data_IF_140810018825
#
_entry.id   IF_140810018825
#
_cell.length_a   1.000
_cell.length_b   1.000
_cell.length_c   1.000
_cell.angle_alpha   90.00
_cell.angle_beta   90.00
_cell.angle_gamma   90.00
#
_symmetry.space_group_name_H-M   'P 1'
#
loop_
_entity.id
_entity.type
_entity.pdbx_description
1 polymer ?
#
# COMPACT_ATOMS: atom_id res chain seq x y z
N UNK A 1 -24.55 -11.62 11.69
CA UNK A 1 -22.95 -11.25 11.98
C UNK A 1 -22.16 -11.49 11.14
N UNK A 2 -22.13 -12.98 10.04
CA UNK A 2 -20.88 -13.24 8.94
C UNK A 2 -21.32 -12.11 7.94
N UNK A 3 -22.50 -12.06 7.20
CA UNK A 3 -22.56 -10.86 6.17
C UNK A 3 -22.05 -9.46 6.28
N UNK A 4 -22.04 -8.46 7.70
CA UNK A 4 -21.61 -7.95 7.86
C UNK A 4 -20.34 -7.53 7.59
N UNK A 5 -19.61 -8.40 8.14
CA UNK A 5 -18.03 -8.80 8.08
C UNK A 5 -17.05 -8.59 7.15
N UNK A 6 -17.96 -9.70 6.60
CA UNK A 6 -18.24 -10.04 5.08
C UNK A 6 -17.67 -8.96 3.88
N UNK A 7 -18.73 -8.03 4.24
CA UNK A 7 -18.92 -6.68 3.61
C UNK A 7 -17.96 -5.93 3.82
N UNK A 8 -18.04 -5.44 4.94
CA UNK A 8 -17.32 -4.72 5.62
C UNK A 8 -15.37 -4.86 5.37
N UNK A 9 -15.38 -6.14 5.53
CA UNK A 9 -13.74 -6.81 5.02
C UNK A 9 -13.49 -6.45 3.30
N UNK A 10 -14.20 -6.64 2.10
CA UNK A 10 -14.26 -6.30 0.85
C UNK A 10 -14.24 -5.39 0.82
N UNK A 11 -15.06 -4.58 1.23
CA UNK A 11 -15.28 -2.71 0.82
C UNK A 11 -13.50 -2.47 1.86
N UNK A 12 -13.26 -2.53 2.39
CA UNK A 12 -11.71 -2.06 2.97
C UNK A 12 -10.43 -2.95 2.15
N UNK A 13 -10.66 -4.20 2.09
CA UNK A 13 -9.85 -4.59 1.28
C UNK A 13 -9.80 -3.78 -0.58
N UNK A 14 -11.02 -3.81 -0.97
CA UNK A 14 -11.12 -3.11 -1.79
C UNK A 14 -10.30 -1.42 -2.63
N UNK A 15 -10.67 -0.71 -1.20
CA UNK A 15 -10.25 0.71 -0.93
C UNK A 15 -9.01 0.41 -0.88
N UNK A 16 -8.35 -0.10 0.05
CA UNK A 16 -6.72 -0.69 -0.15
C UNK A 16 -6.03 -0.62 -1.27
N UNK A 17 -6.37 -1.46 -2.24
CA UNK A 17 -6.41 -2.34 -3.21
C UNK A 17 -6.41 -1.04 -4.85
N UNK A 18 -7.83 -0.05 -4.36
CA UNK A 18 -7.74 0.71 -5.53
C UNK A 18 -6.97 1.92 -5.42
N UNK A 19 -6.34 2.69 -4.28
CA UNK A 19 -5.75 3.41 -4.05
C UNK A 19 -4.14 2.67 -4.43
N UNK A 20 -3.86 1.61 -4.14
CA UNK A 20 -2.40 0.66 -4.76
C UNK A 20 -2.69 1.38 -6.47
N UNK A 21 -3.83 0.48 -6.61
CA UNK A 21 -3.93 0.30 -7.95
C UNK A 21 -3.54 1.49 -8.81
N UNK A 22 -4.77 2.66 -8.86
CA UNK A 22 -4.66 3.58 -9.24
C UNK A 22 -2.84 4.15 -9.09
N UNK A 23 -2.14 4.42 -7.94
CA UNK A 23 -0.72 4.60 -8.32
C UNK A 23 0.02 4.23 -9.58
N UNK A 24 -0.12 2.25 -9.67
CA UNK A 24 0.44 1.95 -10.33
C UNK A 24 0.09 2.03 -11.85
N UNK A 25 -1.66 2.47 -11.96
CA UNK A 25 -1.91 2.73 -13.60
C UNK A 25 -1.39 4.21 -13.50
N UNK A 26 -1.01 4.56 -13.10
CA UNK A 26 -0.22 6.72 -13.28
C UNK A 26 1.01 6.53 -13.83
N UNK A 27 1.52 5.07 -13.56
CA UNK A 27 2.82 5.11 -13.83
C UNK A 27 3.55 5.11 -15.26
N UNK A 28 2.84 5.02 -16.61
CA UNK A 28 3.32 5.22 -17.71
C UNK A 28 3.29 6.48 -18.12
N UNK A 29 2.66 7.46 -17.12
CA UNK A 29 2.22 8.81 -17.12
C UNK A 29 3.26 9.74 -16.28
N UNK A 30 3.49 9.17 -15.05
CA UNK A 30 4.64 9.42 -14.26
C UNK A 30 6.13 9.49 -14.79
N UNK A 31 6.41 8.28 -15.71
CA UNK A 31 8.00 8.08 -16.13
C UNK A 31 7.95 9.13 -17.35
N UNK A 32 7.35 10.02 -18.03
CA UNK A 32 6.93 10.82 -19.27
C UNK A 32 7.61 12.46 -17.94
N UNK A 33 7.11 12.39 -16.92
CA UNK A 33 7.01 13.69 -15.92
C UNK A 33 9.03 14.16 -15.90
N UNK A 34 9.02 15.38 -15.99
CA UNK A 34 10.33 15.66 -14.96
C UNK A 34 10.52 15.91 -13.63
N UNK A 35 11.32 15.93 -12.64
CA UNK A 35 11.39 15.68 -11.69
C UNK A 35 10.47 16.68 -10.83
N UNK A 36 10.35 18.27 -11.15
CA UNK A 36 9.48 19.03 -11.15
C UNK A 36 8.19 18.82 -10.92
N UNK A 37 7.30 18.49 -12.17
CA UNK A 37 5.92 18.09 -12.77
C UNK A 37 5.68 16.80 -11.88
N UNK A 38 6.37 15.62 -11.65
CA UNK A 38 6.62 14.46 -11.03
C UNK A 38 5.82 14.77 -9.25
N UNK A 39 6.98 15.63 -8.75
CA UNK A 39 6.48 16.21 -7.54
C UNK A 39 5.48 17.35 -7.20
N UNK A 40 5.05 17.66 -8.26
CA UNK A 40 3.80 18.71 -7.72
C UNK A 40 2.89 18.01 -8.28
N UNK A 41 2.37 16.51 -9.14
CA UNK A 41 1.22 15.58 -9.30
C UNK A 41 0.93 14.87 -7.31
N UNK A 42 2.49 14.56 -7.10
CA UNK A 42 2.42 13.86 -6.13
C UNK A 42 1.66 14.43 -4.91
N UNK A 43 1.27 15.50 -4.74
CA UNK A 43 0.65 16.51 -3.80
C UNK A 43 -0.85 15.88 -3.92
N UNK A 44 -1.44 15.42 -4.63
CA UNK A 44 -3.14 15.22 -5.11
C UNK A 44 -3.34 13.98 -4.30
N UNK A 45 -2.52 13.22 -3.68
CA UNK A 45 -2.44 12.14 -2.93
C UNK A 45 -2.96 12.71 -1.30
N UNK A 46 -2.71 13.79 -1.15
CA UNK A 46 -2.39 13.81 0.19
C UNK A 46 -3.98 15.19 0.44
N UNK A 47 -4.07 14.85 1.46
CA UNK A 47 -3.95 13.47 2.59
C UNK A 47 -5.09 12.62 2.48
N UNK A 48 -5.46 12.81 1.17
CA UNK A 48 -6.79 11.66 1.10
C UNK A 48 -6.31 9.81 0.91
N UNK A 49 -4.96 9.65 0.67
CA UNK A 49 -4.14 8.62 0.57
C UNK A 49 -3.75 8.22 1.75
N UNK A 50 -3.61 9.03 2.38
CA UNK A 50 -2.29 8.70 3.57
C UNK A 50 -3.15 8.30 4.44
N UNK A 51 -4.80 8.94 4.91
CA UNK A 51 -5.46 8.68 5.90
C UNK A 51 -6.61 7.77 5.64
N UNK A 52 -7.21 7.85 4.47
CA UNK A 52 -8.06 6.52 3.84
C UNK A 52 -7.02 5.36 3.58
N UNK A 53 -5.67 5.14 2.45
CA UNK A 53 -4.95 4.25 3.02
C UNK A 53 -4.45 3.78 4.05
N UNK A 54 -4.19 4.47 5.04
CA UNK A 54 -4.16 4.14 6.78
C UNK A 54 -5.49 3.64 7.30
N UNK A 55 -6.34 3.91 6.76
CA UNK A 55 -7.54 3.44 7.73
C UNK A 55 -7.99 1.71 7.14
N UNK A 56 -7.95 2.38 5.33
CA UNK A 56 -8.18 0.58 4.73
C UNK A 56 -7.14 -0.35 4.75
N UNK A 57 -6.10 0.05 4.85
CA UNK A 57 -4.72 -1.11 5.09
C UNK A 57 -4.74 -1.65 6.55
N UNK A 58 -5.29 -0.85 7.65
CA UNK A 58 -4.97 -0.96 8.73
C UNK A 58 -6.35 -1.97 8.89
N UNK A 59 -7.60 -1.73 8.83
CA UNK A 59 -8.87 -2.10 9.31
C UNK A 59 -9.27 -3.36 8.25
N UNK A 60 -8.73 -3.11 6.42
CA UNK A 60 -8.93 -4.56 5.84
C UNK A 60 -8.19 -5.69 5.90
N UNK A 61 -6.88 -5.63 7.11
CA UNK A 61 -5.96 -6.38 7.58
C UNK A 61 -6.17 -6.99 8.93
N UNK A 62 -7.04 -6.40 9.77
CA UNK A 62 -7.94 -7.04 11.05
C UNK A 62 -8.90 -7.09 10.80
N UNK A 63 -9.66 -6.65 9.85
CA UNK A 63 -11.20 -7.22 9.25
C UNK A 63 -10.86 -8.72 8.94
N UNK A 64 -9.78 -8.64 7.77
CA UNK A 64 -9.41 -9.87 6.96
C UNK A 64 -9.04 -11.06 8.32
N UNK A 65 -8.12 -11.00 9.50
CA UNK A 65 -7.83 -11.88 10.13
C UNK A 65 -8.95 -12.16 11.23
N UNK A 66 -10.02 -11.17 11.34
CA UNK A 66 -11.17 -11.81 12.14
C UNK A 66 -12.04 -12.71 11.54
N UNK A 67 -12.00 -12.03 9.74
CA UNK A 67 -13.07 -13.20 8.89
C UNK A 67 -12.08 -14.60 8.60
N UNK A 68 -10.83 -14.42 9.16
CA UNK A 68 -9.77 -15.87 9.32
C UNK A 68 -10.42 -16.62 10.39
N UNK A 69 -10.24 -16.50 11.43
CA UNK A 69 -10.32 -16.96 12.95
C UNK A 69 -12.40 -17.71 12.45
N UNK A 70 -12.79 -17.00 11.81
CA UNK A 70 -14.31 -17.56 11.70
C UNK A 70 -14.60 -18.12 10.91
N UNK A 71 -13.53 -18.43 9.83
CA UNK A 71 -13.74 -19.30 8.49
C UNK A 71 -13.19 -21.36 8.63
N UNK A 72 -13.79 -22.12 8.30
CA UNK A 72 -13.73 -22.84 8.37
C UNK A 72 -13.01 -23.78 6.72
N UNK A 73 -12.35 -24.76 6.71
CA UNK A 73 -12.08 -25.79 5.69
C UNK A 73 -11.47 -24.85 4.16
N UNK A 74 -11.96 -25.03 3.32
CA UNK A 74 -11.25 -24.44 2.22
C UNK A 74 -11.01 -22.79 1.91
N UNK A 75 -12.32 -22.21 2.75
CA UNK A 75 -12.34 -20.95 3.42
C UNK A 75 -11.03 -20.07 3.95
N UNK A 76 -11.11 -21.17 5.23
CA UNK A 76 -10.12 -20.62 5.67
C UNK A 76 -8.62 -20.29 5.04
N UNK A 77 -7.90 -21.10 4.24
CA UNK A 77 -6.72 -20.90 3.06
C UNK A 77 -6.97 -20.11 2.24
N UNK A 78 -8.32 -20.02 2.26
CA UNK A 78 -8.21 -18.90 0.96
C UNK A 78 -8.40 -17.57 1.87
N UNK A 79 -8.95 -17.10 2.88
CA UNK A 79 -8.73 -15.71 4.05
C UNK A 79 -7.36 -15.67 3.90
N UNK A 80 -6.49 -16.75 4.60
CA UNK A 80 -5.07 -17.18 5.21
C UNK A 80 -4.15 -16.40 4.19
N UNK A 81 -4.66 -16.69 2.73
CA UNK A 81 -4.02 -16.12 1.49
C UNK A 81 -3.90 -14.84 1.49
N UNK A 82 -5.33 -14.62 1.47
CA UNK A 82 -5.46 -13.14 1.49
C UNK A 82 -4.56 -11.88 2.43
N UNK A 83 -4.97 -12.71 3.60
CA UNK A 83 -4.00 -12.16 5.12
C UNK A 83 -2.86 -11.97 4.25
N UNK A 84 -2.21 -13.20 4.40
CA UNK A 84 -1.31 -13.23 3.73
C UNK A 84 -0.03 -11.58 2.44
N UNK A 85 -1.17 -11.93 1.60
CA UNK A 85 -1.34 -10.78 0.40
C UNK A 85 -1.03 -9.29 1.33
N UNK A 86 -1.78 -9.22 2.19
CA UNK A 86 -1.85 -7.77 2.71
C UNK A 86 -0.97 -7.61 3.79
N UNK A 87 -0.85 -8.35 4.22
CA UNK A 87 0.64 -8.19 4.47
C UNK A 87 1.98 -7.92 4.62
N UNK A 88 1.94 -8.61 3.16
CA UNK A 88 3.14 -8.97 2.00
C UNK A 88 3.34 -7.61 1.49
N UNK A 89 1.90 -6.70 0.96
CA UNK A 89 1.54 -5.61 0.64
C UNK A 89 2.42 -4.79 1.53
N UNK A 90 1.86 -4.78 2.77
CA UNK A 90 2.22 -3.71 3.81
C UNK A 90 4.60 -3.82 3.90
N UNK A 91 4.56 -4.80 3.89
CA UNK A 91 6.24 -5.29 4.00
C UNK A 91 6.66 -4.12 2.84
N UNK A 92 6.25 -4.82 1.52
CA UNK A 92 6.47 -3.43 0.31
C UNK A 92 6.88 -2.16 0.63
N UNK A 93 5.77 -1.50 1.40
CA UNK A 93 6.10 -0.23 1.80
C UNK A 93 7.21 0.10 2.94
N UNK A 94 7.01 -0.88 3.89
CA UNK A 94 8.02 -0.57 4.62
C UNK A 94 9.33 -1.02 4.36
N UNK A 95 9.95 -1.48 3.07
CA UNK A 95 11.20 -1.65 2.79
C UNK A 95 11.20 -1.21 1.71
N UNK A 96 10.07 -0.69 0.66
CA UNK A 96 10.80 0.19 -0.59
C UNK A 96 10.14 1.38 -0.11
N UNK A 97 8.99 1.80 -0.25
CA UNK A 97 8.60 3.01 -0.08
C UNK A 97 8.78 3.94 1.05
N UNK A 98 8.62 3.30 2.06
CA UNK A 98 9.26 4.25 3.47
C UNK A 98 10.54 4.87 3.40
N UNK A 99 11.35 4.22 2.86
CA UNK A 99 12.99 4.85 2.69
C UNK A 99 13.07 5.74 1.81
N UNK A 100 11.99 5.66 0.75
CA UNK A 100 12.14 7.05 -0.21
C UNK A 100 11.34 8.16 0.37
N UNK A 101 10.37 7.69 1.03
CA UNK A 101 9.27 9.19 1.84
C UNK A 101 10.25 9.95 2.64
N UNK A 102 10.66 8.97 3.77
CA UNK A 102 11.77 9.20 4.25
C UNK A 102 12.71 10.33 3.84
N UNK A 103 13.88 9.75 2.68
CA UNK A 103 14.64 10.83 2.09
C UNK A 103 13.99 12.10 1.04
N UNK A 104 12.80 11.81 0.71
CA UNK A 104 11.70 13.27 0.26
C UNK A 104 11.63 13.78 0.90
N UNK A 105 11.47 13.80 2.50
CA UNK A 105 10.63 14.23 3.61
C UNK A 105 11.62 14.89 3.98
N UNK A 106 13.25 14.50 3.93
CA UNK A 106 14.36 15.16 4.73
C UNK A 106 14.12 16.99 4.21
N UNK A 107 13.85 17.44 3.98
CA UNK A 107 14.00 18.77 3.29
C UNK A 107 12.15 19.82 3.73
N UNK A 108 11.23 19.30 4.44
CA UNK A 108 10.11 19.30 4.75
C UNK A 108 9.76 19.32 6.30
N UNK A 109 9.19 21.01 5.97
CA UNK A 109 8.89 20.47 7.82
C UNK A 109 7.66 19.99 7.77
N UNK A 110 8.13 18.72 8.73
CA UNK A 110 6.69 17.88 9.11
C UNK A 110 6.53 18.20 10.71
N UNK A 111 5.08 18.17 10.76
CA UNK A 111 4.75 18.17 12.23
C UNK A 111 5.26 17.07 13.42
N UNK A 112 5.10 16.97 14.36
CA UNK A 112 6.19 16.76 15.28
C UNK A 112 5.26 14.95 15.25
N UNK A 113 4.17 14.65 15.15
CA UNK A 113 4.12 12.62 14.85
C UNK A 113 4.28 12.20 13.78
N UNK A 114 4.77 13.02 12.47
CA UNK A 114 5.08 12.67 11.30
C UNK A 114 6.52 12.79 11.57
N UNK A 115 7.41 13.54 12.06
CA UNK A 115 8.68 13.28 12.35
C UNK A 115 9.05 12.07 13.09
N UNK A 116 8.28 11.31 14.08
CA UNK A 116 8.79 10.20 15.00
C UNK A 116 8.34 8.75 13.91
N UNK A 117 7.27 9.33 12.93
CA UNK A 117 7.05 8.04 12.08
C UNK A 117 7.97 7.83 11.17
N UNK A 118 8.80 8.89 10.51
CA UNK A 118 10.10 9.12 9.77
C UNK A 118 11.37 8.76 10.03
N UNK A 119 11.40 9.17 11.65
CA UNK A 119 12.59 8.89 12.27
C UNK A 119 12.72 7.90 12.42
N UNK A 120 14.27 7.15 11.48
CA UNK A 120 14.68 6.08 12.52
C UNK A 120 16.28 6.33 11.93
N UNK A 121 17.73 6.42 12.90
CA UNK A 121 18.69 6.78 12.11
C UNK A 121 19.45 5.49 11.55
N UNK A 122 19.90 6.20 10.87
CA UNK A 122 21.22 5.26 10.26
C UNK A 122 20.76 4.70 8.74
N UNK A 123 22.09 5.30 7.44
CA UNK A 123 22.83 4.82 6.72
C UNK A 123 22.98 5.85 5.34
N UNK A 124 23.86 6.88 5.42
CA UNK A 124 23.67 7.49 4.28
C UNK A 124 25.04 6.83 3.87
N UNK A 125 24.20 5.87 2.62
CA UNK A 125 25.24 5.20 1.16
C UNK A 125 25.81 6.89 0.76
N UNK A 126 27.00 6.63 -0.33
CA UNK A 126 27.47 7.61 -1.35
C UNK A 126 26.57 8.49 -2.28
N UNK A 127 26.48 9.25 -2.01
CA UNK A 127 25.87 9.86 -3.57
C UNK A 127 25.86 9.63 -4.84
N UNK A 128 24.97 9.79 -5.41
CA UNK A 128 24.33 9.30 -7.11
C UNK A 128 24.35 11.01 -7.28
N UNK A 129 24.62 11.08 -8.98
CA UNK A 129 25.03 12.44 -9.48
C UNK A 129 23.31 12.94 -9.50
N UNK A 130 22.87 13.80 -8.71
CA UNK A 130 21.55 14.35 -8.43
C UNK A 130 20.50 14.02 -9.49
N UNK A 131 20.54 14.05 -10.79
CA UNK A 131 19.48 13.12 -11.87
C UNK A 131 18.77 12.14 -11.53
N UNK A 132 20.39 11.49 -11.34
CA UNK A 132 20.55 9.42 -11.40
C UNK A 132 19.75 9.31 -10.22
N UNK A 133 20.17 10.02 -8.89
CA UNK A 133 19.62 9.85 -7.93
C UNK A 133 18.29 10.04 -7.84
N UNK A 134 17.39 11.08 -8.31
CA UNK A 134 16.04 11.24 -8.01
C UNK A 134 15.05 10.26 -8.87
N UNK A 135 16.23 10.32 -10.38
CA UNK A 135 15.11 8.93 -11.25
C UNK A 135 14.68 7.52 -10.21
N UNK A 136 16.42 6.98 -9.73
CA UNK A 136 16.07 5.96 -8.76
C UNK A 136 15.44 5.73 -7.98
N UNK A 137 15.55 6.74 -6.88
CA UNK A 137 14.27 7.15 -6.01
C UNK A 137 12.80 7.22 -6.63
N UNK A 138 12.52 7.84 -7.60
CA UNK A 138 11.15 7.57 -8.13
C UNK A 138 10.94 6.11 -8.49
N UNK A 139 11.75 5.86 -9.56
CA UNK A 139 11.21 3.72 -9.74
C UNK A 139 11.17 3.10 -9.13
N UNK A 140 12.22 3.20 -7.98
CA UNK A 140 12.23 2.33 -6.94
C UNK A 140 10.75 2.72 -5.81
N UNK A 141 10.46 3.46 -5.82
CA UNK A 141 9.33 4.56 -5.15
C UNK A 141 7.56 3.67 -6.19
N UNK A 142 7.65 3.90 -7.56
CA UNK A 142 6.68 3.51 -8.10
C UNK A 142 6.48 2.09 -8.25
N UNK A 143 7.57 1.43 -8.46
CA UNK A 143 7.72 0.11 -8.21
C UNK A 143 7.16 -0.55 -7.22
N UNK A 144 7.71 -0.20 -6.09
CA UNK A 144 6.57 -0.44 -4.73
C UNK A 144 5.51 -0.51 -4.74
N UNK A 145 4.67 0.58 -5.37
CA UNK A 145 3.41 1.04 -5.46
C UNK A 145 2.81 -0.73 -6.61
N UNK A 146 3.26 -0.75 -7.70
CA UNK A 146 2.74 -1.62 -8.75
C UNK A 146 3.27 -2.93 -7.60
N UNK A 147 4.17 -3.35 -7.20
CA UNK A 147 4.20 -4.69 -6.16
C UNK A 147 3.12 -4.89 -5.49
N UNK A 148 2.89 -3.63 -4.50
CA UNK A 148 1.80 -3.43 -3.74
C UNK A 148 0.16 -3.47 -4.53
N UNK A 149 -0.16 -2.84 -5.57
CA UNK A 149 -1.17 -3.45 -6.50
C UNK A 149 -1.67 -5.13 -6.40
N UNK A 150 -0.30 -5.29 -6.73
CA UNK A 150 -0.41 -6.87 -7.29
C UNK A 150 -1.05 -8.10 -6.01
N UNK A 151 -0.22 -7.71 -4.59
CA UNK A 151 -0.65 -8.53 -3.45
C UNK A 151 -2.24 -7.83 -3.41
N UNK A 152 -2.25 -6.63 -3.39
CA UNK A 152 -4.05 -6.17 -2.78
C UNK A 152 -4.76 -6.99 -4.04
N UNK A 153 -4.67 -6.81 -5.44
CA UNK A 153 -5.41 -7.38 -6.12
C UNK A 153 -5.51 -9.33 -5.62
N UNK A 154 -4.59 -9.68 -5.91
CA UNK A 154 -5.12 -11.10 -5.40
C UNK A 154 -5.39 -11.28 -4.24
N UNK A 155 -5.05 -10.69 -2.96
CA UNK A 155 -5.76 -10.63 -1.60
C UNK A 155 -7.31 -10.46 -1.83
N UNK A 156 -7.69 -9.24 -2.56
CA UNK A 156 -9.28 -9.12 -3.19
C UNK A 156 -9.91 -10.58 -3.40
N UNK A 157 -9.09 -11.05 -4.81
CA UNK A 157 -9.90 -12.04 -5.67
C UNK A 157 -9.85 -13.20 -4.53
N UNK A 158 -9.20 -13.90 -3.96
CA UNK A 158 -9.12 -14.69 -2.82
C UNK A 158 -9.84 -14.29 -1.92
N UNK A 159 -10.60 -13.05 -1.25
CA UNK A 159 -11.55 -12.66 0.22
C UNK A 159 -12.67 -12.91 -0.80
N UNK A 160 -12.76 -12.86 -2.03
CA UNK A 160 -14.51 -12.74 -2.65
C UNK A 160 -14.51 -13.95 -3.20
N UNK A 161 -13.60 -14.74 -3.54
CA UNK A 161 -13.67 -16.31 -4.01
C UNK A 161 -14.07 -16.78 -2.89
N UNK A 162 -13.42 -16.69 -1.26
CA UNK A 162 -14.02 -17.34 -0.65
C UNK A 162 -15.06 -16.96 0.15
N UNK A 163 -15.83 -15.72 -0.50
CA UNK A 163 -17.59 -15.35 0.24
C UNK A 163 -18.16 -16.03 -1.01
N UNK A 164 -17.54 -16.08 -2.30
CA UNK A 164 -18.99 -16.89 -2.91
C UNK A 164 -19.18 -18.58 -3.00
N UNK A 165 -17.39 -18.93 -3.04
CA UNK A 165 -17.70 -20.41 -2.86
C UNK A 165 -19.00 -20.70 -1.58
N UNK A 166 -18.85 -19.91 -0.35
CA UNK A 166 -19.85 -19.97 0.43
C UNK A 166 -20.90 -20.06 0.42
N UNK A 167 -21.56 -18.87 -0.09
CA UNK A 167 -23.06 -18.98 -1.03
C UNK A 167 -23.14 -20.24 -1.61
N UNK A 168 -22.98 -20.93 -2.50
CA UNK A 168 -22.90 -21.82 -3.19
C UNK A 168 -23.45 -23.21 -2.79
#
# INVERSE_FOLDING_TARGET
>A
MHVFLEVLTVALVASAMAMALAHALELPGKLRLGRQEYFVVQRIYYPGFTIGGGVAEVGGIVATFVLMLTSSSVRFWLVAGALAGLILMQLVFWVMTQPVNRHWLQDVELTAPAKRFFATEGSAGSPLPQTQEWTALRNRWELSHVVRAAFAVLSLILLTTSIAIHGA
#
